data_IF_620858232297
#
_entry.id   IF_620858232297
#
_cell.length_a   1.000
_cell.length_b   1.000
_cell.length_c   1.000
_cell.angle_alpha   90.00
_cell.angle_beta   90.00
_cell.angle_gamma   90.00
#
_symmetry.space_group_name_H-M   'P 1'
#
loop_
_entity.id
_entity.type
_entity.pdbx_description
1 polymer ?
#
# COMPACT_ATOMS: atom_id res chain seq x y z
N UNK A 1 -50.95 24.06 9.52
CA UNK A 1 -51.60 23.44 10.13
C UNK A 1 -51.11 21.78 10.34
N UNK A 2 -50.88 21.19 9.64
CA UNK A 2 -50.53 19.81 9.51
C UNK A 2 -48.92 19.74 9.38
N UNK A 3 -48.28 20.66 8.86
CA UNK A 3 -46.31 20.43 8.95
C UNK A 3 -45.94 20.84 10.39
N UNK A 4 -46.56 21.44 11.15
CA UNK A 4 -45.99 21.73 12.36
C UNK A 4 -46.50 20.42 13.43
N UNK A 5 -47.47 20.15 12.84
CA UNK A 5 -47.31 18.53 13.86
C UNK A 5 -46.40 17.30 13.72
N UNK A 6 -45.96 17.70 12.54
CA UNK A 6 -44.81 16.48 12.46
C UNK A 6 -43.57 16.76 12.81
N UNK A 7 -43.29 17.94 12.83
CA UNK A 7 -42.26 18.48 13.20
C UNK A 7 -42.07 18.23 14.58
N UNK A 8 -42.82 18.36 15.25
CA UNK A 8 -43.44 18.67 16.60
C UNK A 8 -43.11 17.39 17.67
N UNK A 9 -43.61 16.35 16.57
CA UNK A 9 -43.46 14.80 16.88
C UNK A 9 -42.18 14.35 16.46
N UNK A 10 -41.03 14.89 15.17
CA UNK A 10 -39.74 14.45 15.43
C UNK A 10 -38.80 14.84 16.19
N UNK A 11 -39.12 16.24 17.15
CA UNK A 11 -38.61 17.08 18.02
C UNK A 11 -38.84 16.23 19.10
N UNK A 12 -40.19 15.60 20.18
CA UNK A 12 -40.46 15.18 20.34
C UNK A 12 -39.72 13.39 20.83
N UNK A 13 -40.01 12.88 19.88
CA UNK A 13 -38.91 11.73 19.59
C UNK A 13 -37.40 11.35 19.67
N UNK A 14 -36.76 12.56 19.55
CA UNK A 14 -35.18 13.03 19.46
C UNK A 14 -35.04 13.06 20.91
N UNK A 15 -35.66 13.81 21.97
CA UNK A 15 -35.93 14.28 23.11
C UNK A 15 -35.90 12.93 23.96
N UNK A 16 -36.33 12.18 23.99
CA UNK A 16 -36.75 11.12 25.16
C UNK A 16 -36.06 9.61 24.36
N UNK A 17 -34.90 9.94 23.72
CA UNK A 17 -34.18 8.42 23.13
C UNK A 17 -32.68 8.69 23.91
N UNK A 18 -32.12 10.01 24.99
CA UNK A 18 -30.97 10.01 25.29
C UNK A 18 -31.02 10.04 26.60
N UNK A 19 -32.26 9.82 27.55
CA UNK A 19 -31.79 10.13 28.73
C UNK A 19 -32.24 8.79 29.67
N UNK A 20 -31.91 7.60 29.27
CA UNK A 20 -31.80 6.05 29.30
C UNK A 20 -30.62 5.38 30.06
N UNK A 21 -29.66 5.43 29.96
CA UNK A 21 -28.99 4.24 30.60
C UNK A 21 -28.31 5.35 31.90
N UNK A 22 -28.35 4.91 33.26
CA UNK A 22 -27.41 4.98 34.28
C UNK A 22 -27.26 3.41 34.33
N UNK A 23 -25.95 2.98 34.53
CA UNK A 23 -25.00 2.09 35.89
C UNK A 23 -25.64 0.62 36.17
N UNK A 24 -24.99 -0.02 35.41
CA UNK A 24 -24.88 -1.66 36.22
C UNK A 24 -23.19 -2.07 35.91
N UNK A 25 -22.75 -2.13 36.94
CA UNK A 25 -21.58 -3.04 36.83
C UNK A 25 -21.28 -4.36 36.77
N UNK A 26 -21.31 -4.92 35.49
CA UNK A 26 -20.71 -6.52 35.20
C UNK A 26 -19.72 -5.90 34.01
N UNK A 27 -18.45 -7.29 34.29
CA UNK A 27 -17.68 -7.49 33.39
C UNK A 27 -18.39 -8.29 32.14
N UNK A 28 -17.72 -7.10 31.16
CA UNK A 28 -18.18 -7.16 29.85
C UNK A 28 -17.24 -8.55 28.88
N UNK A 29 -18.19 -9.12 28.37
CA UNK A 29 -17.65 -9.88 27.50
C UNK A 29 -17.02 -9.42 26.16
N UNK A 30 -15.80 -9.79 26.05
CA UNK A 30 -14.86 -8.96 24.86
C UNK A 30 -16.25 -8.31 23.56
N UNK A 31 -15.84 -6.94 23.68
CA UNK A 31 -15.95 -6.03 22.59
C UNK A 31 -15.12 -6.52 21.18
N UNK A 32 -15.61 -6.75 20.54
CA UNK A 32 -15.05 -7.51 18.86
C UNK A 32 -13.84 -6.48 18.48
N UNK A 33 -12.56 -6.91 18.99
CA UNK A 33 -11.65 -6.20 18.21
C UNK A 33 -11.74 -5.56 16.81
N UNK A 34 -12.16 -4.21 17.21
CA UNK A 34 -12.51 -3.63 15.57
C UNK A 34 -11.12 -3.83 14.63
N UNK A 35 -11.06 -4.95 13.39
CA UNK A 35 -10.15 -5.17 12.41
C UNK A 35 -10.17 -3.80 11.83
N UNK A 36 -8.64 -3.35 12.23
CA UNK A 36 -8.17 -2.13 11.47
C UNK A 36 -7.97 -2.66 10.36
N UNK A 37 -9.04 -1.83 9.22
CA UNK A 37 -8.78 -1.72 7.80
C UNK A 37 -7.28 -0.69 7.40
N UNK A 38 -6.97 -1.07 6.55
CA UNK A 38 -5.69 -0.16 5.53
C UNK A 38 -6.07 1.10 5.77
N UNK A 39 -7.10 1.37 4.79
CA UNK A 39 -7.59 2.98 4.43
C UNK A 39 -7.19 3.53 3.56
N UNK A 40 -6.73 4.68 3.78
CA UNK A 40 -5.68 5.42 2.87
C UNK A 40 -4.43 4.86 2.52
N UNK A 41 -3.91 3.92 3.61
CA UNK A 41 -2.68 3.40 3.25
C UNK A 41 -2.92 2.43 2.22
N UNK A 42 -4.31 2.55 1.76
CA UNK A 42 -4.27 0.97 0.25
C UNK A 42 -3.05 1.42 -0.69
N UNK A 43 -3.20 2.59 -1.04
CA UNK A 43 -2.27 3.44 -2.44
C UNK A 43 -0.89 3.44 -2.46
N UNK A 44 -0.47 3.39 -0.44
CA UNK A 44 0.67 3.36 -0.71
C UNK A 44 1.41 1.52 -0.69
N UNK A 45 0.69 0.70 0.13
CA UNK A 45 0.63 -0.68 -0.06
C UNK A 45 0.63 -0.82 -1.36
N UNK A 46 -0.26 -0.90 -2.38
CA UNK A 46 -0.24 -0.82 -3.82
C UNK A 46 1.10 -0.64 -4.37
N UNK A 47 1.80 0.74 -4.25
CA UNK A 47 2.99 0.72 -4.35
C UNK A 47 4.28 -0.31 -4.04
N UNK A 48 3.98 -0.64 -2.88
CA UNK A 48 5.10 -1.68 -2.31
C UNK A 48 4.76 -3.18 -2.87
N UNK A 49 3.56 -3.55 -3.10
CA UNK A 49 3.16 -4.77 -4.03
C UNK A 49 3.79 -4.33 -4.82
N UNK A 50 3.45 -2.95 -6.13
CA UNK A 50 3.67 -3.16 -7.16
C UNK A 50 5.63 -3.56 -7.21
N UNK A 51 6.31 -2.54 -6.65
CA UNK A 51 7.66 -2.64 -6.44
C UNK A 51 7.97 -4.35 -5.60
N UNK A 52 7.61 -4.89 -5.37
CA UNK A 52 7.68 -6.18 -5.06
C UNK A 52 7.19 -7.10 -6.01
N UNK A 53 6.40 -7.11 -6.79
CA UNK A 53 6.20 -7.90 -8.32
C UNK A 53 7.45 -7.42 -9.72
N UNK A 54 7.70 -6.31 -9.55
CA UNK A 54 8.86 -5.77 -10.00
C UNK A 54 10.39 -6.64 -9.65
N UNK A 55 10.46 -6.84 -8.23
CA UNK A 55 11.57 -7.25 -7.74
C UNK A 55 11.90 -8.60 -8.37
N UNK A 56 10.42 -9.50 -8.39
CA UNK A 56 10.49 -10.89 -8.66
C UNK A 56 10.67 -11.34 -9.96
N UNK A 57 10.10 -10.14 -10.57
CA UNK A 57 10.31 -10.52 -12.36
C UNK A 57 11.44 -9.98 -12.87
N UNK A 58 12.25 -8.82 -11.78
CA UNK A 58 13.67 -8.44 -12.08
C UNK A 58 14.76 -9.95 -12.06
N UNK A 59 14.54 -10.94 -11.08
CA UNK A 59 15.22 -12.04 -10.83
C UNK A 59 14.60 -13.36 -11.93
N UNK A 60 13.40 -12.84 -12.64
CA UNK A 60 13.26 -14.06 -13.72
C UNK A 60 14.67 -14.48 -14.31
N UNK A 61 15.06 -15.32 -14.86
CA UNK A 61 15.93 -15.53 -15.81
C UNK A 61 15.69 -14.72 -17.11
N UNK A 62 14.32 -14.92 -17.60
CA UNK A 62 14.07 -13.91 -19.26
C UNK A 62 14.72 -12.31 -18.82
N UNK A 63 14.75 -11.63 -17.67
CA UNK A 63 15.09 -10.37 -17.24
C UNK A 63 16.17 -10.05 -17.14
N UNK A 64 16.78 -11.31 -16.82
CA UNK A 64 18.24 -11.42 -16.33
C UNK A 64 19.37 -11.65 -17.89
N UNK A 65 18.74 -12.25 -18.28
CA UNK A 65 19.01 -12.39 -19.66
C UNK A 65 18.79 -10.98 -20.31
N UNK A 66 18.23 -10.24 -20.64
CA UNK A 66 17.39 -9.29 -21.49
C UNK A 66 18.79 -7.75 -20.33
N UNK A 67 18.92 -8.05 -18.85
CA UNK A 67 19.98 -6.87 -18.42
C UNK A 67 21.41 -7.09 -18.73
N UNK A 68 21.56 -8.50 -19.18
CA UNK A 68 23.33 -8.88 -19.66
C UNK A 68 23.25 -8.42 -21.00
N UNK A 69 22.25 -8.80 -21.75
CA UNK A 69 22.59 -8.24 -23.05
C UNK A 69 21.94 -6.71 -23.52
N UNK A 70 21.18 -6.09 -22.84
CA UNK A 70 20.42 -5.24 -23.00
C UNK A 70 21.06 -3.26 -21.95
N UNK A 71 22.05 -3.94 -21.45
CA UNK A 71 22.37 -3.40 -20.34
C UNK A 71 24.15 -3.41 -19.92
N UNK A 72 24.24 -4.66 -19.50
CA UNK A 72 25.81 -5.19 -19.67
C UNK A 72 26.82 -4.66 -20.74
N UNK A 73 26.31 -5.43 -21.89
CA UNK A 73 26.62 -5.33 -23.12
C UNK A 73 27.00 -4.41 -24.03
N UNK A 74 26.40 -3.03 -23.27
CA UNK A 74 26.18 -1.43 -23.55
C UNK A 74 27.71 -1.47 -23.68
N UNK A 75 28.61 -0.98 -24.54
CA UNK A 75 30.20 -0.36 -24.39
C UNK A 75 29.79 0.79 -23.50
N UNK A 76 28.90 1.82 -23.38
CA UNK A 76 29.02 3.12 -22.83
C UNK A 76 29.29 2.41 -21.59
N UNK A 77 28.28 1.58 -20.66
CA UNK A 77 28.29 0.75 -19.75
C UNK A 77 29.30 0.30 -19.25
N UNK A 78 30.17 -0.73 -20.07
CA UNK A 78 31.72 -1.28 -20.11
C UNK A 78 33.05 -0.33 -20.23
N UNK A 79 32.37 1.08 -20.60
CA UNK A 79 33.86 1.91 -20.46
C UNK A 79 33.88 3.06 -19.50
N UNK A 80 32.27 3.45 -19.24
CA UNK A 80 32.48 4.20 -17.97
C UNK A 80 32.07 3.51 -16.62
N UNK A 81 31.56 2.67 -16.18
CA UNK A 81 31.47 1.60 -15.43
C UNK A 81 32.40 1.03 -14.73
N UNK A 82 32.39 -0.41 -15.75
CA UNK A 82 33.56 -1.67 -15.55
C UNK A 82 33.48 -2.66 -16.74
N UNK A 83 34.62 -2.95 -17.12
CA UNK A 83 34.94 -3.97 -18.45
C UNK A 83 34.53 -5.70 -17.80
N UNK A 84 34.81 -5.90 -16.44
CA UNK A 84 34.07 -6.71 -15.64
C UNK A 84 32.09 -7.12 -15.44
N UNK A 85 32.42 -8.31 -16.41
CA UNK A 85 30.50 -8.85 -16.30
C UNK A 85 30.22 -8.98 -14.86
N UNK A 86 31.13 -9.63 -13.99
CA UNK A 86 31.26 -10.09 -12.48
C UNK A 86 30.79 -8.97 -11.56
N UNK A 87 31.23 -7.96 -11.78
CA UNK A 87 31.45 -6.64 -11.39
C UNK A 87 30.33 -5.66 -11.35
N UNK A 88 29.86 -5.92 -13.20
CA UNK A 88 28.53 -5.19 -13.46
C UNK A 88 27.16 -5.22 -12.88
N UNK A 89 26.95 -7.53 -12.99
CA UNK A 89 26.01 -7.78 -12.47
C UNK A 89 26.36 -7.84 -10.66
N UNK A 90 27.07 -7.64 -9.82
CA UNK A 90 27.23 -7.71 -8.27
C UNK A 90 26.68 -6.46 -8.12
N UNK A 91 26.78 -5.58 -8.82
CA UNK A 91 26.30 -3.96 -8.71
C UNK A 91 25.12 -3.96 -8.71
N UNK A 92 24.20 -4.52 -9.97
CA UNK A 92 23.04 -5.22 -10.04
C UNK A 92 22.44 -5.94 -8.80
N UNK A 93 23.14 -6.58 -8.37
CA UNK A 93 22.67 -7.38 -7.29
C UNK A 93 22.46 -6.69 -5.98
N UNK A 94 23.64 -5.72 -6.27
CA UNK A 94 23.43 -4.63 -4.58
C UNK A 94 22.38 -4.12 -4.73
N UNK A 95 22.10 -3.23 -5.32
CA UNK A 95 21.05 -2.79 -6.06
C UNK A 95 19.29 -3.08 -5.67
N UNK A 96 19.52 -4.59 -6.40
CA UNK A 96 18.45 -5.49 -5.88
C UNK A 96 17.65 -5.71 -4.23
N UNK A 97 19.09 -6.13 -3.71
CA UNK A 97 19.35 -6.36 -2.31
C UNK A 97 18.97 -5.10 -1.34
N UNK A 98 19.53 -3.72 -1.99
CA UNK A 98 18.45 -2.56 -1.21
C UNK A 98 17.14 -2.22 -1.46
N UNK A 99 16.84 -2.43 -2.56
CA UNK A 99 15.39 -2.53 -2.91
C UNK A 99 14.91 -3.06 -2.14
N UNK A 100 15.35 -4.36 -2.00
CA UNK A 100 14.33 -5.84 -0.93
C UNK A 100 14.57 -4.92 0.74
N UNK A 101 16.08 -4.68 1.09
CA UNK A 101 15.58 -4.25 2.36
C UNK A 101 15.14 -3.21 2.38
N UNK A 102 14.48 -1.65 1.77
CA UNK A 102 13.51 -0.64 1.54
C UNK A 102 12.44 -1.41 1.95
N UNK A 103 12.20 -2.15 1.16
CA UNK A 103 10.42 -2.88 1.49
C UNK A 103 10.16 -3.79 2.75
N UNK A 104 11.80 -4.55 2.98
CA UNK A 104 11.45 -5.04 4.95
C UNK A 104 11.21 -4.28 5.26
N UNK A 105 11.88 -3.05 5.63
CA UNK A 105 11.40 -2.05 6.41
C UNK A 105 10.09 -1.64 6.38
N UNK A 106 9.92 -1.29 5.55
CA UNK A 106 8.61 -0.65 5.12
C UNK A 106 7.28 -2.10 5.15
N UNK A 107 7.19 -3.14 5.24
CA UNK A 107 6.78 -3.97 5.55
C UNK A 107 6.15 -4.26 7.02
N UNK A 108 8.17 -3.91 7.54
CA UNK A 108 7.99 -4.23 9.17
C UNK A 108 7.68 -3.34 9.92
N UNK A 109 7.74 -1.92 9.06
CA UNK A 109 6.34 -0.73 9.69
C UNK A 109 4.96 -0.87 9.88
N UNK A 110 4.97 -1.68 8.18
CA UNK A 110 3.33 -1.90 8.25
C UNK A 110 2.71 -3.11 9.36
N UNK A 111 3.66 -4.08 9.94
CA UNK A 111 3.24 -5.24 10.68
C UNK A 111 3.25 -5.48 11.57
N UNK A 112 3.44 -3.67 12.20
CA UNK A 112 3.05 -3.27 13.83
C UNK A 112 2.21 -3.08 13.74
N UNK A 113 0.99 -2.82 13.06
CA UNK A 113 0.02 -2.70 13.17
C UNK A 113 -0.64 -3.63 12.68
N UNK A 114 -0.61 -4.99 12.41
CA UNK A 114 -0.86 -6.26 12.63
C UNK A 114 -2.01 -6.30 14.48
N UNK A 115 -2.48 -7.45 14.24
CA UNK A 115 -3.11 -7.94 15.68
C UNK A 115 -2.68 -9.73 15.75
N UNK A 116 -2.14 -10.31 14.58
CA UNK A 116 -1.33 -11.85 14.69
C UNK A 116 0.03 -11.24 15.16
N UNK A 117 0.59 -12.02 16.44
CA UNK A 117 1.84 -11.51 16.93
C UNK A 117 2.61 -12.27 16.23
N UNK A 118 2.87 -12.97 15.47
CA UNK A 118 3.96 -13.37 14.50
C UNK A 118 3.96 -12.55 13.37
N UNK A 119 2.83 -11.43 12.50
CA UNK A 119 3.20 -10.79 11.61
C UNK A 119 3.88 -9.51 12.64
N UNK A 120 3.50 -9.44 13.61
CA UNK A 120 4.19 -8.37 14.33
C UNK A 120 5.56 -8.60 14.39
N UNK A 121 5.64 -10.34 15.13
CA UNK A 121 7.41 -10.27 15.03
C UNK A 121 7.92 -10.33 13.70
N UNK A 122 7.53 -9.93 12.46
CA UNK A 122 8.03 -9.67 11.16
C UNK A 122 9.56 -9.37 10.85
N UNK A 123 9.86 -8.19 11.24
CA UNK A 123 10.66 -7.59 11.09
C UNK A 123 12.03 -8.52 11.89
N UNK A 124 12.18 -9.12 13.04
CA UNK A 124 12.78 -10.25 13.82
C UNK A 124 12.63 -11.55 12.66
N UNK A 125 11.55 -12.05 12.39
CA UNK A 125 12.13 -13.16 11.54
C UNK A 125 12.67 -12.96 10.62
N UNK A 126 11.95 -12.18 9.54
CA UNK A 126 12.91 -11.44 8.01
C UNK A 126 14.16 -11.64 8.59
N UNK A 127 15.01 -10.89 9.47
CA UNK A 127 16.55 -11.09 10.11
C UNK A 127 17.08 -12.01 10.24
N UNK A 128 16.18 -13.10 11.00
CA UNK A 128 16.74 -14.43 11.78
C UNK A 128 16.96 -15.27 10.02
N UNK A 129 15.59 -15.16 9.28
CA UNK A 129 15.59 -15.65 8.00
C UNK A 129 17.00 -15.31 6.98
N UNK A 130 17.24 -14.22 6.79
CA UNK A 130 18.29 -13.90 5.85
C UNK A 130 19.60 -14.08 6.90
N UNK A 131 19.94 -13.83 7.95
CA UNK A 131 21.26 -14.65 8.50
C UNK A 131 21.60 -16.12 8.59
N UNK A 132 20.42 -16.63 8.76
CA UNK A 132 20.61 -18.13 8.93
C UNK A 132 19.99 -18.64 7.35
N UNK A 133 19.85 -17.91 6.77
CA UNK A 133 18.63 -18.78 5.18
C UNK A 133 17.77 -19.90 6.24
N UNK A 134 17.70 -20.45 7.52
CA UNK A 134 16.62 -21.08 8.24
C UNK A 134 15.02 -20.64 7.74
N UNK A 135 14.36 -21.51 7.58
CA UNK A 135 12.74 -21.24 7.35
C UNK A 135 12.16 -21.67 8.51
N UNK A 136 12.41 -22.14 9.57
CA UNK A 136 11.27 -22.79 10.79
C UNK A 136 9.75 -22.51 10.56
N UNK A 137 9.16 -21.77 9.68
CA UNK A 137 7.90 -21.51 9.84
C UNK A 137 7.50 -21.55 8.69
N UNK A 138 8.01 -22.35 7.24
CA UNK A 138 7.93 -22.33 6.29
C UNK A 138 7.28 -21.28 5.17
N UNK A 139 7.47 -20.37 5.36
CA UNK A 139 7.28 -18.74 4.95
C UNK A 139 8.03 -18.94 3.24
N UNK A 140 8.57 -19.58 3.19
CA UNK A 140 9.65 -19.76 1.76
C UNK A 140 8.34 -20.36 1.25
N UNK A 141 7.79 -20.02 -0.28
CA UNK A 141 6.76 -20.45 -1.02
C UNK A 141 8.13 -21.12 -2.33
N UNK A 142 7.71 -22.19 -2.71
CA UNK A 142 8.21 -22.54 -4.62
C UNK A 142 7.91 -21.73 -5.59
N UNK A 143 8.88 -21.91 -6.23
CA UNK A 143 9.08 -20.46 -7.41
C UNK A 143 7.33 -20.42 -8.00
N UNK A 144 7.08 -21.36 -8.31
CA UNK A 144 5.82 -21.67 -9.17
C UNK A 144 4.51 -21.36 -8.45
N UNK A 145 4.25 -21.70 -7.16
CA UNK A 145 3.38 -20.90 -6.10
C UNK A 145 3.56 -19.51 -6.04
N UNK A 146 4.76 -19.05 -5.99
CA UNK A 146 4.94 -17.83 -5.80
C UNK A 146 4.68 -16.79 -6.95
N UNK A 147 4.79 -17.31 -8.45
CA UNK A 147 4.50 -16.90 -9.72
C UNK A 147 2.67 -17.09 -10.41
N UNK A 148 2.10 -18.11 -9.83
CA UNK A 148 0.82 -18.43 -10.21
C UNK A 148 0.06 -18.10 -9.04
N UNK A 149 0.17 -17.98 -8.05
CA UNK A 149 -0.83 -17.72 -6.72
C UNK A 149 -0.49 -16.31 -6.38
N UNK A 150 1.02 -16.19 -5.59
CA UNK A 150 0.81 -14.72 -4.43
C UNK A 150 1.24 -13.90 -5.59
N UNK A 151 2.02 -13.73 -6.91
CA UNK A 151 1.95 -12.61 -7.44
C UNK A 151 0.95 -11.97 -8.38
N UNK A 152 -0.14 -13.16 -9.10
CA UNK A 152 -1.62 -13.03 -9.58
C UNK A 152 -2.27 -12.04 -8.52
N UNK A 153 -1.91 -12.46 -7.36
CA UNK A 153 -2.85 -12.17 -6.19
C UNK A 153 -2.72 -10.72 -5.81
N UNK A 154 -0.85 -10.18 -5.64
CA UNK A 154 -0.53 -8.90 -5.82
C UNK A 154 -1.16 -8.17 -6.79
N UNK A 155 -0.76 -8.66 -7.89
CA UNK A 155 -1.24 -7.76 -9.32
C UNK A 155 -2.60 -7.18 -9.05
N UNK A 156 -3.59 -8.48 -8.97
CA UNK A 156 -5.18 -8.03 -8.67
C UNK A 156 -5.64 -6.98 -8.00
N UNK A 157 -4.37 -6.85 -6.67
CA UNK A 157 -4.68 -6.19 -5.49
C UNK A 157 -4.17 -5.04 -6.23
N UNK A 158 -2.91 -4.61 -6.74
CA UNK A 158 -2.75 -3.73 -7.25
C UNK A 158 -3.57 -2.92 -8.38
N UNK A 159 -3.81 -3.48 -9.50
CA UNK A 159 -4.86 -3.37 -10.18
C UNK A 159 -6.40 -2.33 -9.84
N UNK A 160 -6.92 -3.41 -8.85
CA UNK A 160 -8.00 -2.88 -8.04
C UNK A 160 -7.90 -1.29 -7.33
N UNK A 161 -6.70 -1.44 -6.69
CA UNK A 161 -6.57 -0.22 -6.25
C UNK A 161 -6.14 0.88 -6.47
N UNK A 162 -5.50 0.77 -8.02
CA UNK A 162 -5.06 1.81 -9.22
C UNK A 162 -6.16 2.18 -9.49
N UNK A 163 -7.54 1.14 -10.32
CA UNK A 163 -8.12 1.45 -10.60
C UNK A 163 -9.33 2.57 -9.62
N UNK A 164 -9.37 2.04 -8.26
CA UNK A 164 -9.70 2.86 -6.88
C UNK A 164 -9.45 4.25 -7.20
N UNK A 165 -8.03 4.09 -7.48
CA UNK A 165 -7.63 5.74 -7.04
C UNK A 165 -7.58 6.46 -8.84
N UNK A 166 -8.32 6.28 -9.46
CA UNK A 166 -8.72 6.57 -10.70
C UNK A 166 -10.38 7.36 -10.67
N UNK A 167 -11.00 6.16 -10.25
CA UNK A 167 -12.14 6.60 -10.21
C UNK A 167 -12.68 7.67 -8.83
N UNK A 168 -11.49 7.61 -8.03
CA UNK A 168 -11.96 8.75 -7.12
C UNK A 168 -11.32 9.78 -7.08
N UNK A 169 -10.51 9.99 -7.94
CA UNK A 169 -9.70 11.56 -8.69
C UNK A 169 -11.14 11.58 -9.81
N UNK A 170 -11.82 10.58 -10.80
CA UNK A 170 -12.90 11.31 -11.73
C UNK A 170 -14.06 11.54 -10.44
N UNK A 171 -14.24 11.23 -9.66
CA UNK A 171 -15.71 11.45 -9.09
C UNK A 171 -15.19 13.25 -8.10
N UNK A 172 -14.31 13.16 -8.08
CA UNK A 172 -13.85 14.72 -7.32
C UNK A 172 -13.46 15.73 -8.60
N UNK A 173 -13.28 15.70 -10.08
CA UNK A 173 -13.31 15.86 -10.69
C UNK A 173 -15.10 16.18 -11.18
N UNK A 174 -15.81 15.31 -10.96
CA UNK A 174 -17.15 15.32 -11.36
C UNK A 174 -17.77 16.43 -10.39
N UNK A 175 -17.66 16.20 -9.00
CA UNK A 175 -18.42 17.20 -8.25
C UNK A 175 -17.58 18.74 -8.18
N UNK A 176 -16.50 18.92 -8.36
CA UNK A 176 -15.79 20.34 -8.83
C UNK A 176 -16.74 20.84 -9.77
N UNK A 177 -16.85 19.96 -10.87
CA UNK A 177 -17.42 20.44 -12.19
C UNK A 177 -19.04 20.83 -11.73
N UNK A 178 -19.98 20.08 -10.85
CA UNK A 178 -21.17 20.63 -10.10
C UNK A 178 -20.83 21.98 -9.53
N UNK A 179 -20.10 21.79 -8.84
CA UNK A 179 -19.74 23.40 -7.57
C UNK A 179 -19.99 24.36 -8.37
N UNK A 180 -18.53 24.15 -9.71
CA UNK A 180 -19.06 25.24 -11.27
C UNK A 180 -19.87 25.59 -11.63
N UNK A 181 -20.76 24.89 -11.99
CA UNK A 181 -21.97 25.26 -12.75
C UNK A 181 -22.67 25.81 -11.61
N UNK A 182 -22.74 25.52 -10.88
CA UNK A 182 -23.54 25.95 -9.96
C UNK A 182 -23.36 27.34 -9.50
N UNK A 183 -22.28 27.45 -9.42
CA UNK A 183 -21.50 29.07 -8.95
C UNK A 183 -22.27 29.99 -10.37
N UNK A 184 -21.78 29.23 -11.50
CA UNK A 184 -22.26 29.83 -12.57
C UNK A 184 -23.51 30.68 -12.83
N UNK A 185 -23.89 29.61 -12.48
CA UNK A 185 -25.89 29.28 -12.69
C UNK A 185 -26.35 30.75 -11.67
N UNK A 186 -25.72 31.34 -10.58
CA UNK A 186 -26.19 32.50 -9.72
C UNK A 186 -25.64 33.72 -10.18
N UNK A 187 -24.82 33.61 -10.97
CA UNK A 187 -24.33 35.12 -11.25
C UNK A 187 -25.03 35.18 -13.02
N UNK A 188 -25.14 34.12 -13.49
CA UNK A 188 -26.42 34.53 -14.95
C UNK A 188 -27.50 34.81 -14.74
N UNK A 189 -28.81 34.20 -13.43
CA UNK A 189 -29.93 34.68 -13.07
C UNK A 189 -30.55 35.60 -13.45
N UNK A 190 -29.48 36.87 -14.15
CA UNK A 190 -29.86 38.14 -14.47
C UNK A 190 -30.62 38.49 -15.91
N UNK A 191 -30.08 37.37 -16.53
CA UNK A 191 -30.11 37.39 -17.88
C UNK A 191 -30.95 35.97 -18.70
N UNK A 192 -32.11 36.13 -19.45
CA UNK A 192 -32.39 35.42 -20.82
C UNK A 192 -32.91 34.58 -19.98
N UNK A 193 -34.54 33.81 -20.34
CA UNK A 193 -35.54 32.70 -19.09
C UNK A 193 -35.81 31.52 -20.47
N UNK A 194 -35.33 31.52 -22.03
CA UNK A 194 -35.03 30.29 -22.46
C UNK A 194 -33.86 29.65 -22.46
N UNK A 195 -32.95 29.76 -22.42
CA UNK A 195 -31.63 28.75 -22.02
C UNK A 195 -31.82 27.77 -20.44
N UNK A 196 -32.75 28.05 -19.71
CA UNK A 196 -32.83 27.45 -18.81
C UNK A 196 -33.02 26.02 -18.47
N UNK A 197 -33.92 25.16 -19.03
CA UNK A 197 -34.68 23.85 -19.66
C UNK A 197 -34.01 22.83 -19.75
N UNK A 198 -32.50 23.61 -20.42
CA UNK A 198 -31.44 22.55 -21.15
C UNK A 198 -30.27 22.61 -19.96
N UNK A 199 -30.18 23.86 -19.62
CA UNK A 199 -28.97 23.81 -18.09
C UNK A 199 -29.70 22.94 -16.71
N UNK A 200 -30.89 23.48 -17.05
CA UNK A 200 -31.56 22.10 -15.29
C UNK A 200 -31.01 20.59 -15.71
N UNK A 201 -31.35 20.20 -17.12
CA UNK A 201 -31.72 18.79 -17.90
C UNK A 201 -29.99 18.54 -17.43
N UNK A 202 -29.24 19.71 -17.80
CA UNK A 202 -27.37 19.00 -17.74
C UNK A 202 -26.80 19.25 -16.08
N UNK A 203 -27.73 19.50 -15.43
CA UNK A 203 -27.12 19.39 -13.75
C UNK A 203 -27.74 18.05 -13.19
N UNK A 204 -29.07 18.21 -13.55
CA UNK A 204 -29.67 16.52 -13.04
C UNK A 204 -29.02 15.56 -13.64
N UNK A 205 -28.45 15.30 -15.08
CA UNK A 205 -28.09 14.44 -15.64
C UNK A 205 -26.02 14.54 -15.09
N UNK A 206 -25.58 15.22 -14.34
CA UNK A 206 -24.27 15.13 -13.71
C UNK A 206 -24.19 14.97 -12.62
N UNK A 207 -25.27 15.39 -11.67
CA UNK A 207 -26.00 14.96 -10.44
C UNK A 207 -25.61 13.38 -10.58
N UNK A 208 -26.91 12.95 -11.65
CA UNK A 208 -27.16 11.47 -11.21
C UNK A 208 -25.58 10.43 -11.80
N UNK A 209 -24.65 11.21 -12.39
CA UNK A 209 -23.46 10.69 -13.15
C UNK A 209 -22.55 10.81 -11.54
N UNK A 210 -22.27 11.47 -10.66
CA UNK A 210 -21.80 11.49 -9.67
C UNK A 210 -22.51 10.87 -8.87
N UNK A 211 -23.65 10.08 -8.42
CA UNK A 211 -24.45 9.05 -7.69
C UNK A 211 -23.96 8.06 -8.00
N UNK A 212 -23.99 7.47 -9.23
CA UNK A 212 -23.22 6.27 -10.14
C UNK A 212 -21.50 6.17 -9.62
N UNK A 213 -20.68 7.34 -9.87
CA UNK A 213 -19.91 7.11 -9.58
C UNK A 213 -19.84 6.87 -8.04
N UNK A 214 -20.27 7.44 -7.44
CA UNK A 214 -20.19 7.21 -5.52
C UNK A 214 -20.31 5.84 -5.41
N UNK A 215 -21.10 5.02 -5.95
CA UNK A 215 -21.20 3.67 -6.06
C UNK A 215 -20.15 2.84 -6.31
N UNK A 216 -19.84 2.78 -7.40
CA UNK A 216 -18.89 2.39 -8.28
C UNK A 216 -17.01 2.57 -7.12
N UNK A 217 -17.07 3.69 -6.58
CA UNK A 217 -15.93 4.09 -5.85
C UNK A 217 -16.41 3.78 -4.72
N UNK A 218 -17.75 3.02 -3.77
CA UNK A 218 -18.06 2.33 -2.83
C UNK A 218 -17.54 0.56 -2.69
N UNK A 219 -18.02 0.36 -4.17
CA UNK A 219 -17.57 -0.90 -4.57
C UNK A 219 -16.31 -1.53 -4.76
N UNK A 220 -15.53 -0.31 -4.87
CA UNK A 220 -13.95 -0.48 -5.51
C UNK A 220 -13.29 -0.61 -4.31
N UNK A 221 -13.64 0.38 -3.25
CA UNK A 221 -13.57 0.33 -1.58
C UNK A 221 -13.42 -1.13 -1.20
N UNK A 222 -14.79 -1.67 -1.40
CA UNK A 222 -14.39 -3.04 -0.77
C UNK A 222 -14.10 -4.52 -1.08
N UNK A 223 -13.70 -4.29 -2.28
CA UNK A 223 -12.87 -4.87 -3.15
C UNK A 223 -11.57 -4.58 -3.15
N UNK A 224 -10.78 -3.60 -3.01
CA UNK A 224 -9.78 -3.15 -2.84
C UNK A 224 -8.54 -3.14 -1.75
N UNK A 225 -7.49 -2.72 -1.70
CA UNK A 225 -6.94 -2.87 -0.57
C UNK A 225 -7.41 -1.86 0.55
N UNK A 226 -8.18 -0.90 0.73
CA UNK A 226 -8.73 -0.19 1.18
C UNK A 226 -9.78 -0.68 2.84
N UNK A 227 -10.57 -1.97 1.83
CA UNK A 227 -11.05 -2.38 3.16
C UNK A 227 -10.25 -3.72 3.48
N UNK A 228 -9.41 -4.33 3.55
CA UNK A 228 -8.47 -5.20 3.97
C UNK A 228 -7.42 -4.70 5.33
N UNK A 229 -7.53 -6.06 6.15
CA UNK A 229 -6.95 -5.74 7.13
C UNK A 229 -5.58 -5.46 6.84
N UNK A 230 -4.88 -5.05 7.91
CA UNK A 230 -3.08 -5.36 8.08
C UNK A 230 -2.81 -6.50 7.85
N UNK A 231 -3.56 -7.49 8.78
CA UNK A 231 -2.95 -8.89 8.89
C UNK A 231 -2.45 -9.13 7.53
N UNK A 232 -4.36 -9.19 6.41
CA UNK A 232 -4.00 -10.22 5.03
C UNK A 232 -2.82 -9.84 4.71
N UNK A 233 -2.93 -8.06 4.85
CA UNK A 233 -2.25 -7.30 3.24
C UNK A 233 -0.63 -7.75 3.93
N UNK A 234 -0.30 -7.44 5.16
CA UNK A 234 1.12 -7.64 5.73
C UNK A 234 1.52 -9.73 5.62
N UNK A 235 0.85 -10.28 5.83
CA UNK A 235 0.65 -11.54 5.35
C UNK A 235 1.37 -12.12 3.74
N UNK A 236 0.80 -11.61 3.21
CA UNK A 236 0.79 -11.85 1.96
C UNK A 236 2.39 -11.19 0.93
N UNK A 237 2.67 -10.16 1.79
CA UNK A 237 4.22 -9.13 1.36
C UNK A 237 4.89 -10.04 2.33
N UNK A 238 4.55 -10.36 3.68
CA UNK A 238 5.55 -11.33 4.56
C UNK A 238 6.11 -12.85 3.84
N UNK A 239 4.81 -13.24 2.88
CA UNK A 239 5.34 -14.53 2.61
C UNK A 239 6.11 -14.26 0.92
N UNK A 240 5.90 -13.15 0.18
CA UNK A 240 6.39 -12.81 -1.01
C UNK A 240 8.25 -12.33 -0.54
N UNK A 241 7.93 -12.16 0.43
CA UNK A 241 9.55 -11.45 0.82
C UNK A 241 10.57 -12.58 0.60
N UNK A 242 10.65 -13.70 1.42
CA UNK A 242 11.82 -14.96 1.65
C UNK A 242 11.81 -15.85 0.31
N UNK A 243 10.72 -15.64 -0.33
CA UNK A 243 10.94 -16.29 -1.55
C UNK A 243 11.68 -15.20 -2.54
N UNK A 244 11.87 -13.97 -2.64
CA UNK A 244 12.38 -12.98 -3.54
C UNK A 244 14.26 -12.90 -3.31
N UNK A 245 14.56 -13.27 -1.65
CA UNK A 245 15.32 -13.53 -1.02
C UNK A 245 16.22 -14.95 -1.39
N UNK A 246 15.67 -15.75 -1.48
CA UNK A 246 15.72 -17.04 -2.12
C UNK A 246 16.22 -17.10 -3.27
N UNK A 247 15.75 -16.27 -4.39
CA UNK A 247 15.81 -15.98 -5.96
C UNK A 247 17.14 -15.38 -5.92
N UNK A 248 17.60 -14.06 -4.68
CA UNK A 248 19.02 -13.14 -5.65
C UNK A 248 19.52 -14.15 -4.54
N UNK A 249 19.92 -15.29 -4.04
CA UNK A 249 20.79 -15.55 -3.42
C UNK A 249 21.25 -16.85 -4.72
N UNK A 250 19.95 -17.56 -4.94
CA UNK A 250 20.40 -18.13 -6.23
C UNK A 250 20.80 -17.86 -7.30
N UNK A 251 20.89 -16.33 -7.36
CA UNK A 251 21.11 -15.51 -8.81
C UNK A 251 22.45 -15.57 -8.62
N UNK A 252 23.00 -15.33 -7.12
CA UNK A 252 24.46 -14.88 -6.63
C UNK A 252 25.45 -16.04 -7.14
N UNK A 253 24.91 -17.46 -6.63
CA UNK A 253 25.55 -18.59 -6.19
C UNK A 253 25.35 -18.97 -8.43
N UNK A 254 24.93 -18.60 -9.01
CA UNK A 254 24.75 -18.97 -10.75
C UNK A 254 25.84 -18.37 -11.37
N UNK A 255 26.21 -17.18 -11.03
CA UNK A 255 26.83 -15.88 -11.53
C UNK A 255 28.20 -16.06 -10.49
N UNK A 256 28.61 -16.51 -9.58
CA UNK A 256 29.62 -16.85 -8.56
C UNK A 256 30.01 -15.31 -8.43
N UNK A 257 28.84 -14.78 -7.88
CA UNK A 257 29.56 -13.28 -7.74
C UNK A 257 30.04 -13.29 -6.44
N UNK A 258 31.08 -12.74 -6.05
CA UNK A 258 31.76 -12.45 -4.37
C UNK A 258 30.82 -12.06 -3.80
N UNK A 259 30.07 -12.74 -2.69
CA UNK A 259 29.02 -12.30 -2.13
C UNK A 259 30.00 -11.43 -1.15
N UNK A 260 29.87 -10.37 -1.09
CA UNK A 260 30.75 -9.76 0.28
C UNK A 260 29.82 -9.78 1.44
N UNK A 261 30.17 -9.92 2.48
CA UNK A 261 29.48 -10.62 3.73
C UNK A 261 28.37 -9.28 4.32
N UNK A 262 28.82 -7.97 3.87
CA UNK A 262 28.13 -6.56 4.15
C UNK A 262 26.91 -6.35 3.63
N UNK A 263 27.19 -6.83 2.49
CA UNK A 263 25.79 -6.51 1.19
C UNK A 263 24.79 -7.34 2.09
N UNK A 264 25.12 -8.66 2.84
CA UNK A 264 24.01 -9.54 2.94
C UNK A 264 23.18 -9.29 4.44
N UNK A 265 24.47 -8.63 5.11
CA UNK A 265 24.00 -7.90 6.43
C UNK A 265 22.76 -6.95 6.80
N UNK A 266 21.42 -7.51 6.68
CA UNK A 266 20.65 -6.29 7.07
C UNK A 266 20.32 -5.41 8.18
N UNK A 267 21.72 -5.93 8.81
CA UNK A 267 21.72 -5.42 10.62
C UNK A 267 22.98 -3.59 10.33
N UNK A 268 23.18 -3.66 9.31
CA UNK A 268 24.25 -2.90 9.44
C UNK A 268 24.21 -1.33 9.14
N UNK A 269 23.11 -0.84 9.28
CA UNK A 269 22.50 1.27 8.91
C UNK A 269 21.69 1.39 9.73
N UNK A 270 21.23 0.54 11.14
CA UNK A 270 20.14 1.59 12.00
C UNK A 270 20.83 1.73 13.04
N UNK A 271 22.02 1.75 13.20
CA UNK A 271 22.95 2.74 14.13
C UNK A 271 23.23 3.92 14.28
N UNK A 272 23.82 4.69 13.05
CA UNK A 272 24.34 5.77 12.73
C UNK A 272 23.48 6.56 13.34
N UNK A 273 22.37 7.10 13.86
CA UNK A 273 21.61 8.32 13.34
C UNK A 273 21.13 8.41 14.84
N UNK A 274 21.75 8.65 16.20
CA UNK A 274 21.55 8.90 16.91
C UNK A 274 22.46 9.27 18.15
N UNK A 275 23.50 9.80 18.15
CA UNK A 275 23.95 10.78 18.86
C UNK A 275 24.52 11.86 18.54
N UNK A 276 23.35 12.51 19.63
CA UNK A 276 23.06 14.12 20.22
C UNK A 276 22.80 13.90 21.25
N UNK A 277 23.98 14.63 21.79
CA UNK A 277 24.00 15.30 23.04
C UNK A 277 23.71 14.75 24.44
N UNK A 278 24.28 14.22 25.69
CA UNK A 278 24.72 14.87 26.86
C UNK A 278 26.03 15.08 27.19
N UNK A 279 26.21 16.47 26.99
CA UNK A 279 27.59 16.96 27.59
C UNK A 279 26.62 17.35 28.86
N UNK A 280 26.84 16.89 30.01
CA UNK A 280 26.44 17.55 31.43
C UNK A 280 27.28 18.85 31.69
N UNK A 281 27.70 19.85 32.06
CA UNK A 281 28.03 20.40 32.87
C UNK A 281 28.19 20.46 34.78
N UNK A 282 29.00 20.17 34.82
CA UNK A 282 29.20 19.89 36.19
C UNK A 282 29.41 21.16 36.66
N UNK A 283 28.75 22.38 37.53
CA UNK A 283 29.06 23.45 38.35
C UNK A 283 29.19 22.70 39.72
N UNK A 284 29.94 22.41 40.40
CA UNK A 284 30.37 22.86 41.72
C UNK A 284 31.72 22.76 42.42
#
# INVERSE_FOLDING_TARGET
>A
MALETLLLKVKTAISHSFDAVRTSTHPHPNKPLRKSNVGVLAFEIAGLMSKLIHLWQALSDKNMIRLHNDSISLEGVRKIVSNDDAFLLSLACAELVENLRLLATAISSLSTKCQDPNLRAFHRLFLDFADSGRDPYNWVIGFKEMDTKNVKKLERYVTVTSTLYREMDELSVLESGLSKVWKYNECETNQSSSSMSSKEQKIVDLQQKIVWQRQEVKYLKDRSLWSRSFDTVTWVLARTMPAVVFASQSFSFRYRLPIRSDDVSFRVRATEGRKISSSSRECY
#
